data_IF_809709253877
#
_entry.id   IF_809709253877
#
_cell.length_a   1.000
_cell.length_b   1.000
_cell.length_c   1.000
_cell.angle_alpha   90.00
_cell.angle_beta   90.00
_cell.angle_gamma   90.00
#
_symmetry.space_group_name_H-M   'P 1'
#
loop_
_entity.id
_entity.type
_entity.pdbx_description
1 polymer ?
#
# COMPACT_ATOMS: atom_id res chain seq x y z
N UNK A 1 -3.78 23.55 30.62
CA UNK A 1 -4.78 23.22 30.48
C UNK A 1 -5.02 21.24 30.59
N UNK A 2 -5.05 20.98 31.76
CA UNK A 2 -5.21 19.60 31.90
C UNK A 2 -6.60 19.05 31.05
N UNK A 3 -6.58 18.23 29.89
CA UNK A 3 -7.60 17.89 29.23
C UNK A 3 -8.14 16.74 30.52
N UNK A 4 -9.23 16.83 31.28
CA UNK A 4 -9.49 15.56 31.88
C UNK A 4 -10.77 14.62 30.48
N UNK A 5 -10.32 13.46 30.78
CA UNK A 5 -10.87 12.56 29.56
C UNK A 5 -12.31 11.91 30.50
N UNK A 6 -13.48 12.64 30.35
CA UNK A 6 -14.33 12.01 30.97
C UNK A 6 -14.30 11.19 29.97
N UNK A 7 -15.27 9.59 30.06
CA UNK A 7 -15.46 8.29 29.50
C UNK A 7 -16.53 8.90 28.10
N UNK A 8 -16.36 8.93 27.46
CA UNK A 8 -17.10 9.57 26.16
C UNK A 8 -17.58 8.52 25.65
N UNK A 9 -19.12 8.36 25.51
CA UNK A 9 -19.82 6.82 25.54
C UNK A 9 -18.97 6.47 24.40
N UNK A 10 -18.94 4.84 23.91
CA UNK A 10 -18.32 4.80 23.01
C UNK A 10 -18.89 4.29 21.46
N UNK A 11 -20.41 4.76 21.61
CA UNK A 11 -20.97 5.33 20.52
C UNK A 11 -20.75 6.29 19.65
N UNK A 12 -19.76 6.97 19.76
CA UNK A 12 -19.17 7.84 18.81
C UNK A 12 -18.10 7.52 18.06
N UNK A 13 -17.08 6.22 18.17
CA UNK A 13 -16.25 5.77 17.05
C UNK A 13 -16.89 5.29 16.12
N UNK A 14 -17.66 5.95 14.95
CA UNK A 14 -17.67 4.88 13.51
C UNK A 14 -16.34 4.82 13.29
N UNK A 15 -15.44 3.14 13.59
CA UNK A 15 -14.37 2.72 12.80
C UNK A 15 -15.26 2.99 11.28
N UNK A 16 -14.69 3.30 10.73
CA UNK A 16 -15.54 3.61 9.15
C UNK A 16 -13.93 2.90 8.87
N UNK A 17 -12.99 2.31 9.26
CA UNK A 17 -11.70 1.35 8.56
C UNK A 17 -12.11 -0.06 8.32
N UNK A 18 -12.35 -0.81 7.47
CA UNK A 18 -12.23 -2.14 7.23
C UNK A 18 -10.58 -2.43 7.67
N UNK A 19 -9.90 -1.52 7.65
CA UNK A 19 -8.14 -1.91 8.15
C UNK A 19 -8.00 -2.56 9.70
N UNK A 20 -6.93 -3.29 9.17
CA UNK A 20 -6.10 -4.00 10.46
C UNK A 20 -5.64 -2.87 11.47
N UNK A 21 -5.35 -2.80 12.72
CA UNK A 21 -4.71 -1.89 13.70
C UNK A 21 -3.41 -1.98 13.67
N UNK A 22 -2.52 -2.42 13.02
CA UNK A 22 -1.67 -2.56 13.03
C UNK A 22 -0.50 -1.36 12.36
N UNK A 23 -0.99 -0.79 11.12
CA UNK A 23 -0.72 0.08 10.80
C UNK A 23 -0.63 1.33 11.73
N UNK A 24 -1.84 1.48 12.94
CA UNK A 24 -1.61 2.97 14.08
C UNK A 24 -1.15 2.14 15.27
N UNK A 25 -0.41 0.74 15.26
CA UNK A 25 0.79 0.54 16.15
C UNK A 25 1.91 1.67 16.63
N UNK A 26 2.68 2.30 15.44
CA UNK A 26 3.28 3.31 16.13
C UNK A 26 2.76 4.80 16.85
N UNK A 27 1.95 5.01 15.85
CA UNK A 27 0.78 6.40 16.40
C UNK A 27 0.72 6.26 17.99
N UNK A 28 -0.21 4.86 18.23
CA UNK A 28 -0.55 4.66 19.50
C UNK A 28 0.29 4.63 20.92
N UNK A 29 1.70 3.87 19.98
CA UNK A 29 2.87 4.01 21.05
C UNK A 29 3.16 5.59 21.35
N UNK A 30 2.86 6.40 20.19
CA UNK A 30 3.34 7.84 20.62
C UNK A 30 2.68 8.18 21.49
N UNK A 31 1.18 8.31 21.24
CA UNK A 31 0.44 8.61 22.25
C UNK A 31 -0.28 8.28 23.44
N UNK A 32 0.54 6.91 23.66
CA UNK A 32 0.43 6.13 24.61
C UNK A 32 1.61 6.76 25.84
N UNK A 33 2.90 7.01 25.13
CA UNK A 33 3.66 7.75 25.89
C UNK A 33 3.63 8.89 26.42
N UNK A 34 3.14 10.13 25.70
CA UNK A 34 2.67 11.05 25.70
C UNK A 34 1.41 11.39 27.08
N UNK A 35 0.34 10.61 26.81
CA UNK A 35 -0.24 9.94 28.65
C UNK A 35 0.40 9.76 29.51
N UNK A 36 1.33 8.73 29.37
CA UNK A 36 1.92 8.29 31.09
C UNK A 36 2.78 10.06 31.19
N UNK A 37 3.12 10.66 30.08
CA UNK A 37 4.07 11.61 30.92
C UNK A 37 3.25 12.66 31.03
N UNK A 38 1.81 12.59 30.94
CA UNK A 38 0.98 13.85 31.32
C UNK A 38 0.83 15.05 30.34
N UNK A 39 1.28 14.85 29.57
CA UNK A 39 1.49 16.04 28.32
C UNK A 39 0.36 16.49 27.69
N UNK A 40 -0.05 17.47 27.34
CA UNK A 40 -0.94 18.52 27.02
C UNK A 40 -1.79 17.87 25.29
N UNK A 41 -2.99 17.39 25.10
CA UNK A 41 -3.33 17.20 23.60
C UNK A 41 -2.48 17.36 22.45
N UNK A 42 -1.84 18.52 22.35
CA UNK A 42 -0.78 19.14 21.42
C UNK A 42 0.44 18.14 21.08
N UNK A 43 0.90 17.95 22.25
CA UNK A 43 2.02 16.58 22.74
C UNK A 43 1.61 15.56 22.11
N UNK A 44 0.66 14.92 22.82
CA UNK A 44 -0.03 13.43 21.85
C UNK A 44 -0.03 13.64 20.17
N UNK A 45 -0.57 14.61 19.67
CA UNK A 45 -0.71 14.78 18.14
C UNK A 45 0.64 14.83 17.89
N UNK A 46 1.94 15.06 18.28
CA UNK A 46 3.02 15.50 18.13
C UNK A 46 4.15 14.21 17.99
N UNK A 47 3.47 13.28 19.56
CA UNK A 47 4.40 12.45 19.31
C UNK A 47 3.60 10.86 18.79
N UNK A 48 2.40 11.45 18.81
CA UNK A 48 1.67 9.82 17.71
C UNK A 48 2.33 10.19 16.09
N UNK A 49 2.40 11.36 15.66
CA UNK A 49 3.21 11.64 14.56
C UNK A 49 4.46 11.37 14.33
N UNK A 50 5.51 11.66 15.52
CA UNK A 50 6.64 11.97 15.60
C UNK A 50 6.63 9.91 14.73
N UNK A 51 5.91 9.14 16.12
CA UNK A 51 6.36 7.33 16.07
C UNK A 51 6.54 7.29 14.70
N UNK A 52 4.95 7.44 14.26
CA UNK A 52 5.05 7.03 13.06
C UNK A 52 6.09 7.48 11.53
N UNK A 53 6.36 8.83 11.49
CA UNK A 53 7.44 8.93 11.16
C UNK A 53 9.15 7.90 10.89
N UNK A 54 9.33 8.06 12.86
CA UNK A 54 10.35 7.18 13.35
C UNK A 54 10.31 5.92 12.26
N UNK A 55 9.36 5.06 13.12
CA UNK A 55 8.95 3.95 12.35
C UNK A 55 9.00 3.57 11.02
N UNK A 56 8.72 4.73 10.05
CA UNK A 56 8.60 4.88 8.71
C UNK A 56 10.25 5.02 8.26
N UNK A 57 10.62 5.66 8.68
CA UNK A 57 12.38 5.88 8.47
C UNK A 57 12.92 4.82 8.31
N UNK A 58 12.95 3.87 10.00
CA UNK A 58 13.67 3.12 10.26
C UNK A 58 13.41 1.62 9.44
N UNK A 59 12.08 1.33 8.87
CA UNK A 59 11.66 0.19 7.82
C UNK A 59 12.41 0.56 6.55
N UNK A 60 11.72 1.59 6.20
CA UNK A 60 12.24 2.14 4.97
C UNK A 60 13.89 2.02 4.92
N UNK A 61 14.72 2.30 6.03
CA UNK A 61 16.09 1.99 5.86
C UNK A 61 16.87 1.13 5.59
N UNK A 62 15.65 0.10 6.43
CA UNK A 62 16.19 -1.55 6.63
C UNK A 62 15.96 -2.30 4.74
N UNK A 63 14.85 -1.52 4.10
CA UNK A 63 14.38 -1.67 2.62
C UNK A 63 15.62 -1.37 1.73
N UNK A 64 15.97 -0.47 2.33
CA UNK A 64 17.16 0.47 1.34
C UNK A 64 18.36 -0.26 1.42
N UNK A 65 19.16 -0.51 2.53
CA UNK A 65 20.00 -1.78 3.06
C UNK A 65 20.08 -3.12 2.45
N UNK A 66 18.35 -3.86 2.52
CA UNK A 66 18.33 -4.80 1.69
C UNK A 66 18.28 -5.24 0.45
N UNK A 67 17.97 -3.98 -0.33
CA UNK A 67 17.95 -3.54 -1.87
C UNK A 67 18.78 -3.55 -2.70
N UNK A 68 20.08 -3.89 -2.12
CA UNK A 68 21.30 -4.03 -3.11
C UNK A 68 21.35 -3.80 -4.41
N UNK A 69 21.87 -2.89 -5.08
CA UNK A 69 22.53 -2.68 -6.25
C UNK A 69 20.82 -1.24 -6.75
N UNK A 70 19.82 -1.42 -5.56
CA UNK A 70 18.56 -0.03 -5.80
C UNK A 70 18.39 0.57 -5.07
N UNK A 71 19.54 0.63 -3.92
CA UNK A 71 19.86 1.49 -2.46
C UNK A 71 19.37 3.24 -2.83
N UNK A 72 19.76 3.65 -4.38
CA UNK A 72 19.02 5.43 -4.80
C UNK A 72 18.01 5.07 -4.86
N UNK A 73 17.09 4.29 -6.28
CA UNK A 73 15.39 4.16 -6.53
C UNK A 73 14.75 4.31 -5.09
N UNK A 74 15.31 3.35 -4.17
CA UNK A 74 14.68 2.95 -2.90
C UNK A 74 14.19 4.17 -1.97
N UNK A 75 15.41 4.63 -1.82
CA UNK A 75 15.80 6.33 -1.30
C UNK A 75 15.08 7.48 -1.78
N UNK A 76 15.37 7.61 -3.48
CA UNK A 76 14.24 8.52 -3.60
C UNK A 76 12.56 8.39 -3.76
N UNK A 77 12.38 6.81 -3.92
CA UNK A 77 10.80 7.38 -4.26
C UNK A 77 10.23 6.94 -2.34
N UNK A 78 11.08 6.53 -1.41
CA UNK A 78 10.94 6.74 -0.45
C UNK A 78 10.87 8.53 0.50
N UNK A 79 11.75 9.31 -0.24
CA UNK A 79 11.76 10.80 0.01
C UNK A 79 10.71 11.34 -0.61
N UNK A 80 10.03 10.81 -1.87
CA UNK A 80 8.55 11.61 -2.11
C UNK A 80 8.24 12.15 -1.77
N UNK A 81 7.71 13.72 -1.74
CA UNK A 81 6.58 14.68 -0.79
C UNK A 81 5.71 13.79 0.16
N UNK A 82 5.20 13.28 -0.97
CA UNK A 82 3.38 12.57 -0.42
C UNK A 82 3.74 11.25 0.81
N UNK A 83 5.28 10.79 0.29
CA UNK A 83 5.48 9.87 1.15
C UNK A 83 5.52 10.08 2.91
N UNK A 84 6.93 11.20 2.56
CA UNK A 84 7.00 11.92 3.68
C UNK A 84 5.79 12.14 4.69
N UNK A 85 5.34 13.28 3.48
CA UNK A 85 3.67 13.61 4.47
C UNK A 85 2.94 12.52 5.31
N UNK A 86 2.63 11.35 4.71
CA UNK A 86 1.66 10.41 4.98
C UNK A 86 2.48 9.79 6.23
N UNK A 87 4.07 9.67 6.05
CA UNK A 87 4.69 9.18 7.53
C UNK A 87 4.36 10.29 8.51
N UNK A 88 4.67 11.24 7.98
CA UNK A 88 4.49 12.16 9.28
C UNK A 88 2.93 12.58 9.72
N UNK A 89 2.09 11.95 9.16
CA UNK A 89 0.70 11.88 9.78
C UNK A 89 0.09 11.42 10.75
N UNK A 90 -1.32 10.88 11.03
CA UNK A 90 -1.90 9.77 11.40
C UNK A 90 -2.43 8.66 10.65
N UNK A 91 -1.77 8.88 9.02
CA UNK A 91 -2.64 8.24 7.95
C UNK A 91 -1.36 6.84 8.11
N UNK A 92 -2.40 5.32 8.21
CA UNK A 92 -2.38 4.24 7.78
C UNK A 92 -1.34 4.02 6.99
N UNK A 93 -1.28 4.63 5.87
CA UNK A 93 -0.30 4.72 4.70
C UNK A 93 0.59 5.08 4.81
N UNK A 94 1.44 6.30 6.07
CA UNK A 94 3.02 5.76 5.90
C UNK A 94 3.40 4.37 6.48
N UNK A 95 2.71 3.76 7.20
CA UNK A 95 3.20 2.33 7.24
C UNK A 95 3.07 1.15 6.48
N UNK A 96 2.30 1.30 5.38
CA UNK A 96 1.87 0.26 4.39
C UNK A 96 2.88 0.44 3.63
N UNK A 97 3.23 1.77 2.83
CA UNK A 97 4.01 2.51 2.21
C UNK A 97 5.73 1.76 2.72
N UNK A 98 5.95 1.95 3.85
CA UNK A 98 7.73 1.29 4.21
C UNK A 98 7.55 -0.04 4.34
N UNK A 99 6.15 -1.05 4.49
CA UNK A 99 6.28 -2.43 4.25
C UNK A 99 6.01 -2.69 3.15
N UNK A 100 5.88 -2.41 2.33
CA UNK A 100 5.74 -2.75 0.83
C UNK A 100 7.05 -2.28 -0.36
N UNK A 101 7.58 -1.42 0.68
CA UNK A 101 9.24 -1.36 0.29
C UNK A 101 10.09 -1.97 0.51
N UNK A 102 9.93 -2.38 2.37
CA UNK A 102 10.45 -3.62 2.86
C UNK A 102 10.28 -5.26 1.75
N UNK A 103 8.88 -5.34 1.53
CA UNK A 103 8.83 -6.66 1.08
C UNK A 103 9.32 -6.63 -0.56
N UNK A 104 9.36 -5.52 -1.43
CA UNK A 104 9.90 -5.72 -2.14
C UNK A 104 11.46 -5.60 -2.52
N UNK A 105 11.77 -4.91 -1.81
CA UNK A 105 13.42 -5.25 -1.10
C UNK A 105 13.85 -6.37 -0.82
N UNK A 106 12.68 -7.48 -0.25
CA UNK A 106 13.48 -8.71 0.21
C UNK A 106 13.24 -9.60 -1.20
N UNK A 107 11.95 -9.63 -1.63
CA UNK A 107 12.02 -9.55 -3.06
C UNK A 107 13.56 -9.78 -3.96
N UNK A 108 13.86 -8.45 -4.00
CA UNK A 108 15.00 -8.02 -5.01
C UNK A 108 16.65 -9.14 -4.23
N UNK A 109 16.41 -9.03 -2.87
CA UNK A 109 17.34 -9.63 -2.06
C UNK A 109 17.60 -11.01 -2.26
N UNK A 110 16.01 -11.90 -2.29
CA UNK A 110 16.13 -13.20 -2.48
C UNK A 110 16.78 -13.74 -4.39
N UNK A 111 16.57 -12.63 -4.70
CA UNK A 111 17.06 -12.70 -6.29
C UNK A 111 18.63 -12.48 -6.66
N UNK A 112 19.11 -11.59 -5.69
CA UNK A 112 20.61 -11.46 -6.17
C UNK A 112 21.48 -11.80 -5.26
N UNK A 113 20.76 -12.66 -3.72
CA UNK A 113 21.76 -13.13 -3.30
C UNK A 113 22.27 -14.15 -3.87
N UNK A 114 23.93 -14.84 -3.52
CA UNK A 114 24.23 -16.08 -3.85
C UNK A 114 23.63 -17.33 -3.54
N UNK A 115 22.71 -17.10 -2.05
CA UNK A 115 22.28 -18.35 -1.39
C UNK A 115 20.76 -18.62 -2.12
N UNK A 116 20.51 -19.76 -2.24
CA UNK A 116 19.38 -20.07 -2.77
C UNK A 116 17.88 -20.00 -1.66
N UNK A 117 17.34 -19.55 -2.31
CA UNK A 117 15.58 -19.70 -1.77
C UNK A 117 14.92 -20.97 -0.69
N UNK A 118 15.45 -20.56 0.28
CA UNK A 118 14.34 -21.70 1.41
C UNK A 118 13.21 -21.65 1.12
N UNK A 119 12.29 -22.96 1.79
CA UNK A 119 11.06 -22.57 2.77
C UNK A 119 10.79 -21.81 3.54
N UNK A 120 12.15 -21.76 4.23
CA UNK A 120 11.51 -20.42 5.30
C UNK A 120 11.65 -18.63 4.82
N UNK A 121 12.53 -18.59 3.98
CA UNK A 121 12.59 -17.61 3.37
C UNK A 121 10.85 -16.57 2.60
N UNK A 122 10.83 -18.05 2.14
CA UNK A 122 9.11 -18.29 1.29
C UNK A 122 7.77 -17.49 2.52
N UNK A 123 8.17 -18.75 3.81
CA UNK A 123 7.09 -18.17 4.67
C UNK A 123 7.41 -16.80 5.48
N UNK A 124 8.22 -16.01 5.77
CA UNK A 124 8.59 -15.16 5.65
C UNK A 124 8.05 -14.17 5.21
N UNK A 125 8.23 -14.21 3.40
CA UNK A 125 7.88 -13.22 2.47
C UNK A 125 6.05 -13.26 2.63
N UNK A 126 5.29 -14.53 2.68
CA UNK A 126 4.09 -15.11 2.33
C UNK A 126 3.66 -14.06 3.73
N UNK A 127 4.00 -14.36 5.06
CA UNK A 127 3.51 -13.77 6.06
C UNK A 127 3.69 -12.09 6.29
N UNK A 128 4.61 -11.70 5.83
CA UNK A 128 4.82 -9.92 5.13
C UNK A 128 4.03 -9.32 4.32
N UNK A 129 3.34 -10.52 3.48
CA UNK A 129 2.33 -10.42 2.51
C UNK A 129 1.16 -10.16 2.79
N UNK A 130 0.23 -10.98 3.70
CA UNK A 130 -0.42 -11.32 4.92
C UNK A 130 -0.86 -10.12 5.87
N UNK A 131 0.23 -9.30 6.10
CA UNK A 131 0.25 -8.23 7.27
C UNK A 131 -0.10 -7.03 6.40
N UNK A 132 0.20 -7.00 4.95
CA UNK A 132 0.08 -6.34 4.51
C UNK A 132 -1.56 -6.24 4.09
N UNK A 133 -2.08 -7.69 3.29
CA UNK A 133 -2.96 -7.63 2.82
C UNK A 133 -4.40 -7.11 4.15
N UNK A 134 -3.81 -7.39 5.15
CA UNK A 134 -4.97 -7.41 6.53
C UNK A 134 -5.25 -5.33 6.32
N UNK A 135 -3.55 -4.67 5.89
CA UNK A 135 -4.30 -3.53 5.95
C UNK A 135 -5.06 -3.11 4.96
N UNK A 136 -4.48 -3.53 3.34
CA UNK A 136 -4.95 -3.13 2.51
C UNK A 136 -5.22 -3.99 1.38
N UNK A 137 -6.28 -4.86 1.38
CA UNK A 137 -6.53 -6.14 0.33
C UNK A 137 -5.91 -6.51 -0.71
N UNK A 138 -5.75 -5.63 -1.52
CA UNK A 138 -5.04 -5.48 -3.29
C UNK A 138 -3.77 -6.34 -2.73
N UNK A 139 -3.23 -5.87 -2.01
CA UNK A 139 -1.62 -6.10 -1.57
C UNK A 139 -1.12 -7.06 -1.40
N UNK A 140 -2.14 -8.40 -1.34
CA UNK A 140 -2.48 -9.72 -1.10
C UNK A 140 -1.64 -9.82 -2.48
N UNK A 141 -2.07 -9.72 -3.52
CA UNK A 141 -1.17 -9.56 -4.70
C UNK A 141 0.13 -10.06 -5.05
N UNK A 142 0.81 -9.19 -4.16
CA UNK A 142 1.94 -9.00 -3.84
C UNK A 142 3.20 -10.52 -3.30
N UNK A 143 1.90 -11.04 -2.77
CA UNK A 143 2.71 -12.99 -2.54
C UNK A 143 2.94 -13.59 -3.75
N UNK A 144 1.81 -12.95 -4.94
CA UNK A 144 2.42 -13.38 -6.26
C UNK A 144 4.06 -13.26 -6.51
N UNK A 145 4.72 -12.69 -6.32
CA UNK A 145 6.16 -12.26 -6.83
C UNK A 145 6.72 -13.57 -6.58
N UNK A 146 6.49 -14.20 -5.36
CA UNK A 146 6.93 -16.12 -5.18
C UNK A 146 7.28 -16.98 -6.40
N UNK A 147 6.26 -16.31 -7.00
CA UNK A 147 6.22 -17.26 -8.42
C UNK A 147 6.93 -17.11 -9.34
N UNK A 148 7.95 -15.53 -9.85
CA UNK A 148 8.66 -15.38 -10.29
C UNK A 148 10.25 -15.20 -9.91
N UNK A 149 10.34 -16.10 -8.82
CA UNK A 149 11.96 -15.81 -8.46
C UNK A 149 12.25 -17.34 -9.62
N UNK A 150 13.38 -17.03 -10.02
CA UNK A 150 14.24 -18.24 -10.86
C UNK A 150 14.03 -19.41 -10.35
N UNK A 151 14.44 -20.28 -11.24
CA UNK A 151 14.37 -22.05 -11.21
C UNK A 151 15.85 -22.14 -10.47
N UNK A 152 16.87 -21.06 -10.72
CA UNK A 152 18.14 -21.49 -10.34
C UNK A 152 17.96 -20.86 -9.09
N UNK A 153 17.55 -20.09 -8.77
CA UNK A 153 17.24 -19.87 -7.51
C UNK A 153 16.85 -20.34 -6.06
N UNK A 154 16.07 -21.43 -6.39
CA UNK A 154 15.05 -21.96 -5.67
C UNK A 154 16.23 -23.32 -4.88
N UNK A 155 16.34 -23.26 -4.05
CA UNK A 155 16.79 -24.99 -3.37
C UNK A 155 16.24 -26.03 -3.59
N UNK A 156 15.19 -26.20 -4.14
CA UNK A 156 14.46 -27.50 -3.83
C UNK A 156 13.04 -27.29 -5.60
N UNK A 157 13.29 -28.00 -6.39
CA UNK A 157 12.38 -28.37 -7.51
C UNK A 157 10.68 -27.89 -6.88
N UNK A 158 10.47 -28.02 -5.68
CA UNK A 158 9.30 -28.46 -5.37
C UNK A 158 8.94 -27.01 -4.60
N UNK A 159 9.90 -26.22 -4.45
CA UNK A 159 9.20 -24.71 -4.19
C UNK A 159 8.38 -24.25 -4.73
N UNK A 160 8.15 -24.42 -6.09
CA UNK A 160 6.81 -23.70 -6.85
C UNK A 160 5.77 -24.09 -6.18
N UNK A 161 5.74 -25.36 -6.16
CA UNK A 161 4.74 -25.93 -5.48
C UNK A 161 4.20 -25.34 -3.82
N UNK A 162 5.41 -25.22 -3.19
CA UNK A 162 5.31 -24.17 -2.25
C UNK A 162 5.00 -23.18 -2.06
N UNK A 163 5.50 -22.41 -3.48
CA UNK A 163 4.41 -20.96 -3.50
C UNK A 163 3.32 -20.88 -3.84
N UNK A 164 2.97 -21.73 -4.34
CA UNK A 164 1.36 -21.57 -4.78
C UNK A 164 0.60 -21.96 -3.51
N UNK A 165 0.81 -23.32 -3.23
CA UNK A 165 0.46 -22.85 -1.71
C UNK A 165 0.13 -22.17 -0.89
N UNK A 166 1.43 -21.29 -0.61
CA UNK A 166 1.61 -19.92 0.16
C UNK A 166 0.82 -18.95 -0.09
N UNK A 167 0.62 -18.91 -1.79
CA UNK A 167 -0.29 -17.95 -2.58
C UNK A 167 -1.92 -18.32 -2.38
N UNK A 168 -1.97 -19.53 -2.20
CA UNK A 168 -3.53 -20.10 -2.02
C UNK A 168 -3.89 -19.65 -0.50
N UNK A 169 -2.83 -20.20 0.70
CA UNK A 169 -3.52 -19.84 1.87
C UNK A 169 -3.23 -18.41 2.15
N UNK A 170 -2.64 -17.46 1.61
CA UNK A 170 -2.08 -16.21 1.75
C UNK A 170 -3.63 -15.38 1.41
N UNK A 171 -4.41 -15.91 0.26
CA UNK A 171 -5.17 -15.07 -0.24
C UNK A 171 -6.79 -15.56 0.55
N UNK A 172 -6.69 -16.75 1.25
CA UNK A 172 -8.06 -17.42 1.52
C UNK A 172 -7.92 -16.95 2.94
N UNK A 173 -6.76 -16.70 3.98
CA UNK A 173 -6.49 -15.92 4.99
C UNK A 173 -7.07 -14.55 4.85
N UNK A 174 -6.48 -13.74 3.87
CA UNK A 174 -6.88 -12.34 3.44
C UNK A 174 -8.60 -12.50 3.21
N UNK A 175 -8.98 -12.86 2.31
CA UNK A 175 -10.63 -13.11 2.40
C UNK A 175 -11.63 -13.72 3.52
N UNK A 176 -10.71 -14.59 4.54
CA UNK A 176 -11.70 -14.46 5.98
C UNK A 176 -11.51 -13.44 6.80
N UNK A 177 -10.19 -12.80 6.53
CA UNK A 177 -9.86 -11.47 7.42
C UNK A 177 -10.75 -10.32 6.88
N UNK A 178 -10.89 -10.66 5.44
CA UNK A 178 -12.02 -9.36 5.03
C UNK A 178 -13.58 -9.46 5.27
N UNK A 179 -13.80 -11.00 5.41
CA UNK A 179 -15.12 -11.37 5.74
C UNK A 179 -15.51 -11.15 6.93
N UNK A 180 -14.68 -11.17 8.13
CA UNK A 180 -14.74 -10.72 9.54
C UNK A 180 -14.83 -9.32 9.63
N UNK A 181 -14.12 -8.32 8.72
CA UNK A 181 -14.51 -7.12 8.64
C UNK A 181 -15.02 -6.96 8.45
N UNK A 182 -15.90 -7.24 7.44
CA UNK A 182 -17.04 -6.78 6.26
C UNK A 182 -17.97 -6.68 7.38
N UNK A 183 -18.49 -7.99 8.45
CA UNK A 183 -19.24 -8.20 9.01
C UNK A 183 -19.37 -7.25 10.26
N UNK A 184 -18.37 -6.95 10.74
CA UNK A 184 -18.32 -5.78 12.18
C UNK A 184 -18.80 -4.35 11.76
N UNK A 185 -18.37 -4.07 10.46
CA UNK A 185 -18.48 -3.05 9.40
C UNK A 185 -20.02 -2.98 8.13
N UNK A 186 -20.51 -4.28 8.32
CA UNK A 186 -21.68 -4.15 7.47
C UNK A 186 -23.08 -3.10 8.47
N UNK A 187 -22.93 -2.95 9.54
CA UNK A 187 -24.03 -1.77 10.46
C UNK A 187 -23.75 0.04 9.43
N UNK A 188 -22.57 -0.28 8.45
CA UNK A 188 -22.36 1.03 8.08
C UNK A 188 -21.94 1.48 6.39
N UNK A 189 -23.36 1.03 5.73
CA UNK A 189 -23.28 1.08 4.41
C UNK A 189 -23.22 2.87 4.53
N UNK A 190 -22.04 3.42 4.44
CA UNK A 190 -21.72 4.89 3.94
C UNK A 190 -22.10 4.64 2.69
N UNK A 191 -23.78 5.90 2.20
CA UNK A 191 -23.85 6.51 0.87
C UNK A 191 -24.96 5.54 0.40
N UNK A 192 -25.25 4.70 0.61
CA UNK A 192 -26.17 3.67 0.00
C UNK A 192 -25.92 3.01 -0.93
N UNK A 193 -24.61 2.71 -1.11
CA UNK A 193 -24.37 1.73 -2.27
C UNK A 193 -24.26 0.23 -1.81
N UNK A 194 -24.63 -0.21 -2.03
CA UNK A 194 -24.76 -1.95 -2.33
C UNK A 194 -23.34 -2.46 -2.73
N UNK A 195 -22.00 -2.89 -2.22
CA UNK A 195 -20.94 -3.31 -2.92
C UNK A 195 -21.99 -4.61 -4.32
N UNK A 196 -22.51 -5.72 -3.45
CA UNK A 196 -22.76 -7.25 -4.65
C UNK A 196 -24.01 -6.27 -5.57
N UNK A 197 -24.86 -5.40 -5.17
CA UNK A 197 -25.74 -5.45 -6.48
C UNK A 197 -24.68 -4.67 -7.15
N UNK A 198 -23.67 -3.70 -6.92
CA UNK A 198 -23.06 -3.17 -8.03
C UNK A 198 -22.02 -4.00 -8.88
N UNK A 199 -21.86 -5.15 -8.09
CA UNK A 199 -21.04 -6.18 -8.82
C UNK A 199 -21.96 -7.08 -9.94
N UNK A 200 -23.12 -7.23 -9.40
CA UNK A 200 -23.97 -7.85 -9.99
C UNK A 200 -24.48 -6.78 -11.19
N UNK A 201 -24.24 -5.71 -11.48
CA UNK A 201 -24.71 -4.50 -12.21
C UNK A 201 -23.74 -4.63 -13.23
N UNK A 202 -22.39 -4.83 -12.66
CA UNK A 202 -20.62 -4.29 -13.39
C UNK A 202 -20.80 -5.84 -14.85
N UNK A 203 -21.23 -7.08 -14.01
CA UNK A 203 -21.22 -8.10 -14.24
C UNK A 203 -22.03 -7.87 -15.82
N UNK A 204 -23.19 -7.48 -15.96
CA UNK A 204 -23.97 -7.11 -16.94
C UNK A 204 -23.76 -6.70 -17.90
N UNK A 205 -22.88 -5.11 -17.29
CA UNK A 205 -22.33 -4.60 -18.79
C UNK A 205 -20.89 -4.69 -18.45
N UNK A 206 -20.25 -5.85 -18.30
CA UNK A 206 -18.84 -6.06 -18.35
C UNK A 206 -18.32 -5.24 -19.82
N UNK A 207 -18.40 -5.26 -20.89
CA UNK A 207 -17.66 -4.53 -22.02
C UNK A 207 -17.52 -2.88 -21.48
N UNK A 208 -18.58 -2.03 -21.71
CA UNK A 208 -18.67 -0.99 -21.18
C UNK A 208 -17.43 -0.79 -19.69
N UNK A 209 -18.11 -1.60 -18.69
CA UNK A 209 -16.99 -1.59 -17.51
C UNK A 209 -15.72 -1.72 -17.70
N UNK A 210 -15.40 -2.78 -19.13
CA UNK A 210 -14.00 -3.02 -18.92
C UNK A 210 -13.33 -1.79 -20.14
N UNK A 211 -13.91 -1.50 -21.06
CA UNK A 211 -13.48 0.05 -21.36
C UNK A 211 -13.51 1.33 -20.81
N UNK A 212 -14.26 1.75 -19.74
CA UNK A 212 -14.12 2.68 -18.80
C UNK A 212 -13.36 2.64 -17.96
N UNK A 213 -13.21 1.21 -17.19
CA UNK A 213 -11.70 1.28 -16.29
C UNK A 213 -10.50 0.89 -17.32
N UNK A 214 -10.33 0.70 -17.77
CA UNK A 214 -9.23 0.59 -19.01
C UNK A 214 -9.04 2.38 -19.03
N UNK A 215 -9.40 3.29 -20.12
CA UNK A 215 -9.52 4.26 -20.21
C UNK A 215 -8.90 4.59 -18.71
N UNK A 216 -9.69 4.77 -18.15
CA UNK A 216 -9.22 5.48 -15.90
C UNK A 216 -7.89 4.95 -15.81
N UNK A 217 -7.60 3.85 -16.14
CA UNK A 217 -6.06 3.05 -15.48
C UNK A 217 -4.99 3.88 -16.46
N UNK A 218 -5.23 3.89 -17.81
CA UNK A 218 -4.19 4.52 -18.86
C UNK A 218 -4.21 6.31 -18.43
N UNK A 219 -5.26 6.74 -18.11
CA UNK A 219 -5.19 8.43 -17.47
C UNK A 219 -4.86 8.19 -16.06
N UNK A 220 -4.54 7.61 -15.39
CA UNK A 220 -4.22 7.47 -13.87
C UNK A 220 -2.68 8.04 -14.10
N UNK A 221 -1.71 7.25 -15.21
CA UNK A 221 -0.81 7.57 -15.23
C UNK A 221 -0.16 9.41 -15.45
N UNK A 222 -0.51 10.13 -16.42
CA UNK A 222 -0.28 11.33 -16.32
C UNK A 222 -0.90 12.39 -15.58
N UNK A 223 -2.20 11.95 -15.54
CA UNK A 223 -3.23 12.93 -14.41
C UNK A 223 -2.98 12.44 -12.83
N UNK A 224 -2.39 11.86 -12.19
CA UNK A 224 -2.03 11.65 -11.34
C UNK A 224 0.01 11.90 -10.89
N UNK A 225 0.26 11.66 -11.37
CA UNK A 225 1.83 12.03 -11.29
C UNK A 225 2.53 13.25 -10.68
N UNK A 226 1.14 14.30 -10.39
CA UNK A 226 1.47 15.76 -10.10
C UNK A 226 1.27 15.01 -8.86
N UNK A 227 0.25 14.08 -8.16
CA UNK A 227 -0.51 14.12 -6.69
C UNK A 227 1.06 13.73 -6.03
N UNK A 228 1.97 12.99 -6.45
CA UNK A 228 3.24 12.51 -5.89
C UNK A 228 3.91 13.81 -4.97
N UNK A 229 3.52 14.64 -5.12
CA UNK A 229 4.28 16.09 -5.17
C UNK A 229 3.43 17.24 -4.43
N UNK A 230 2.18 16.62 -3.84
CA UNK A 230 0.91 17.58 -2.97
C UNK A 230 1.23 16.97 -1.44
N UNK A 231 1.11 18.15 -0.60
CA UNK A 231 0.79 17.68 0.77
C UNK A 231 -0.74 17.94 1.14
N UNK A 232 -0.91 17.60 2.48
CA UNK A 232 -2.36 17.94 2.85
C UNK A 232 -3.44 17.30 2.23
N UNK A 233 -3.54 16.51 1.96
CA UNK A 233 -4.84 15.99 0.82
C UNK A 233 -5.07 16.29 -0.12
N UNK A 234 -3.87 16.23 -1.11
CA UNK A 234 -3.20 16.75 -2.37
C UNK A 234 -3.89 18.65 -2.59
N UNK A 235 -4.12 19.10 -1.51
CA UNK A 235 -4.63 20.52 -1.42
C UNK A 235 -3.78 21.76 -1.63
N UNK A 236 -2.39 20.71 -1.18
CA UNK A 236 -0.72 21.99 -1.39
C UNK A 236 -0.08 21.25 -2.01
N UNK A 237 -0.21 21.75 -3.62
CA UNK A 237 1.19 21.47 -4.47
C UNK A 237 2.23 21.78 -4.88
N UNK A 238 3.88 21.60 -5.03
CA UNK A 238 5.26 22.12 -5.25
C UNK A 238 5.06 22.92 -6.56
N UNK A 239 3.71 22.74 -7.28
CA UNK A 239 3.63 23.50 -8.66
C UNK A 239 5.19 23.36 -9.52
N UNK A 240 5.94 24.09 -9.90
CA UNK A 240 6.89 23.91 -10.89
C UNK A 240 8.28 23.00 -9.94
N UNK A 241 8.10 23.35 -8.74
CA UNK A 241 8.99 22.23 -7.68
C UNK A 241 9.37 20.67 -8.30
N UNK A 242 7.81 20.27 -8.42
CA UNK A 242 7.71 19.25 -9.00
C UNK A 242 8.54 18.54 -9.97
N UNK A 243 8.42 19.67 -10.99
CA UNK A 243 8.90 18.55 -12.08
C UNK A 243 10.69 18.79 -11.90
N UNK A 244 11.14 19.87 -11.40
CA UNK A 244 12.48 19.71 -11.03
C UNK A 244 13.07 18.72 -9.91
N UNK A 245 12.09 18.55 -9.14
CA UNK A 245 12.39 17.55 -8.73
C UNK A 245 12.56 15.86 -9.23
N UNK A 246 11.84 15.56 -10.03
CA UNK A 246 11.07 14.81 -11.18
C UNK A 246 12.71 14.46 -11.93
N UNK A 247 13.12 15.30 -12.59
CA UNK A 247 14.10 15.87 -13.38
C UNK A 247 15.25 15.22 -12.55
N UNK A 248 15.49 15.54 -11.62
CA UNK A 248 16.65 15.66 -10.70
C UNK A 248 16.75 14.08 -10.16
N UNK A 249 15.76 13.41 -10.00
CA UNK A 249 15.79 11.97 -9.40
C UNK A 249 16.03 11.08 -10.55
N UNK A 250 15.04 11.81 -11.66
CA UNK A 250 15.46 10.68 -13.11
C UNK A 250 16.96 11.18 -13.72
N UNK A 251 17.33 11.81 -13.02
CA UNK A 251 19.12 12.19 -13.98
C UNK A 251 19.83 11.07 -12.86
N UNK A 252 19.25 11.48 -11.43
CA UNK A 252 20.58 10.92 -10.60
C UNK A 252 20.25 8.88 -11.12
N UNK A 253 19.23 8.38 -11.50
CA UNK A 253 18.66 7.31 -11.83
C UNK A 253 19.25 6.48 -12.89
N UNK A 254 19.53 7.87 -14.07
CA UNK A 254 19.85 7.08 -15.13
C UNK A 254 21.56 7.32 -15.32
N UNK A 255 22.25 7.87 -14.29
CA UNK A 255 23.64 8.42 -13.82
C UNK A 255 24.31 6.71 -13.14
N UNK A 256 23.22 5.95 -12.56
CA UNK A 256 23.76 5.25 -11.74
C UNK A 256 23.62 4.02 -12.56
N UNK A 257 25.07 3.30 -12.86
CA UNK A 257 25.26 1.66 -13.42
C UNK A 257 24.18 0.70 -12.94
N UNK A 258 23.23 0.05 -13.26
CA UNK A 258 22.77 -0.61 -12.89
C UNK A 258 23.47 -1.77 -12.44
N UNK A 259 23.96 -2.37 -11.58
CA UNK A 259 24.94 -3.11 -11.17
C UNK A 259 24.69 -4.89 -11.21
N UNK A 260 23.01 -4.56 -10.86
CA UNK A 260 22.41 -6.24 -10.89
C UNK A 260 21.05 -6.00 -11.63
N UNK A 261 21.43 -6.63 -12.92
CA UNK A 261 20.15 -6.90 -13.28
C UNK A 261 19.15 -7.86 -13.31
N UNK A 262 17.57 -7.64 -12.38
CA UNK A 262 17.05 -8.46 -12.32
C UNK A 262 16.53 -9.06 -13.69
N UNK A 263 16.27 -10.36 -13.56
CA UNK A 263 16.26 -11.42 -14.55
C UNK A 263 14.70 -11.19 -15.21
N UNK A 264 14.81 -11.44 -16.48
CA UNK A 264 13.63 -10.93 -17.21
C UNK A 264 12.26 -11.75 -17.00
N UNK A 265 11.93 -12.59 -15.87
CA UNK A 265 11.30 -13.42 -15.56
C UNK A 265 10.63 -12.56 -14.33
N UNK A 266 11.21 -12.05 -13.28
CA UNK A 266 11.36 -10.60 -12.62
C UNK A 266 10.73 -9.92 -12.60
N UNK A 267 11.13 -8.97 -13.56
CA UNK A 267 10.94 -8.48 -14.44
C UNK A 267 9.84 -8.13 -14.76
N UNK A 268 9.11 -9.20 -15.14
CA UNK A 268 7.78 -9.19 -16.48
C UNK A 268 6.78 -9.49 -14.84
N UNK A 269 7.39 -10.29 -13.54
CA UNK A 269 6.28 -10.49 -12.83
C UNK A 269 5.91 -9.60 -11.50
N UNK A 270 7.68 -8.62 -11.75
CA UNK A 270 7.00 -7.54 -10.74
C UNK A 270 6.07 -6.59 -11.78
N UNK A 271 5.79 -6.37 -13.06
CA UNK A 271 5.36 -5.38 -13.88
C UNK A 271 3.56 -6.29 -13.63
N UNK A 272 3.69 -7.43 -13.61
CA UNK A 272 2.29 -7.86 -13.45
C UNK A 272 1.64 -8.05 -12.28
N UNK A 273 2.53 -8.04 -11.01
CA UNK A 273 1.94 -7.80 -9.53
C UNK A 273 1.66 -6.59 -9.37
N UNK A 274 2.41 -5.65 -10.18
CA UNK A 274 2.26 -3.94 -9.76
C UNK A 274 1.03 -3.65 -10.47
N UNK A 275 0.83 -3.79 -11.75
CA UNK A 275 -0.22 -3.63 -12.77
C UNK A 275 -1.73 -4.37 -11.89
N UNK A 276 -1.52 -5.45 -11.54
CA UNK A 276 -2.88 -6.34 -10.60
C UNK A 276 -2.94 -6.06 -9.22
N UNK A 277 -2.18 -5.22 -8.58
CA UNK A 277 -2.21 -4.13 -7.57
C UNK A 277 -2.69 -2.97 -7.84
N UNK A 278 -2.70 -2.15 -9.01
CA UNK A 278 -3.49 -1.08 -8.94
C UNK A 278 -4.40 -1.37 -10.07
N UNK A 279 -4.85 -2.66 -10.70
CA UNK A 279 -6.28 -2.54 -10.56
C UNK A 279 -7.10 -2.83 -9.81
N UNK A 280 -6.52 -4.17 -8.99
CA UNK A 280 -7.03 -4.50 -7.19
C UNK A 280 -8.20 -3.09 -6.66
N UNK A 281 -6.78 -2.07 -6.23
CA UNK A 281 -6.86 -0.37 -5.53
C UNK A 281 -7.97 0.06 -6.41
N UNK A 282 -8.20 -0.02 -7.87
CA UNK A 282 -9.28 0.56 -8.34
C UNK A 282 -10.57 0.15 -8.23
N UNK A 283 -10.39 -1.17 -8.19
CA UNK A 283 -11.74 -2.45 -8.58
C UNK A 283 -12.27 -1.49 -7.31
N UNK A 284 -11.56 -1.47 -5.86
CA UNK A 284 -12.26 -1.46 -4.57
C UNK A 284 -12.86 0.15 -4.78
N UNK A 285 -11.68 0.74 -5.07
CA UNK A 285 -12.47 2.09 -5.02
C UNK A 285 -13.77 2.22 -5.99
N UNK A 286 -13.81 1.65 -6.99
CA UNK A 286 -15.28 1.48 -8.10
C UNK A 286 -16.54 0.80 -6.94
N UNK A 287 -15.83 -0.62 -6.32
CA UNK A 287 -17.21 -1.09 -5.54
C UNK A 287 -17.35 -0.23 -4.34
N UNK A 288 -16.56 0.92 -3.60
CA UNK A 288 -17.22 1.39 -2.52
C UNK A 288 -17.60 2.62 -2.46
N UNK A 289 -17.44 3.22 -3.48
CA UNK A 289 -18.17 4.86 -4.00
C UNK A 289 -19.04 5.00 -5.26
N UNK A 290 -19.76 5.96 -5.23
CA UNK A 290 -20.62 6.40 -6.47
C UNK A 290 -22.06 5.37 -6.41
N UNK A 291 -22.78 5.64 -7.49
CA UNK A 291 -24.09 4.96 -7.29
C UNK A 291 -23.92 3.48 -7.62
N UNK A 292 -25.09 2.82 -7.00
CA UNK A 292 -25.10 1.07 -7.19
C UNK A 292 -25.43 0.83 -8.88
N UNK A 293 -26.15 1.70 -9.26
CA UNK A 293 -25.93 1.43 -10.45
C UNK A 293 -25.56 2.23 -12.17
N UNK A 294 -24.33 2.62 -11.13
CA UNK A 294 -23.85 3.54 -12.27
C UNK A 294 -22.62 2.95 -12.37
N UNK A 295 -22.08 3.05 -14.29
CA UNK A 295 -20.64 2.65 -14.43
C UNK A 295 -19.82 4.11 -14.71
N UNK A 296 -20.12 5.10 -14.78
CA UNK A 296 -19.21 6.03 -14.40
C UNK A 296 -18.01 5.75 -13.07
N UNK A 297 -16.94 6.40 -14.05
CA UNK A 297 -15.59 6.46 -12.93
C UNK A 297 -15.70 8.13 -12.25
N UNK A 298 -16.48 8.88 -12.83
CA UNK A 298 -17.18 10.03 -12.43
C UNK A 298 -16.78 10.78 -11.00
N UNK A 299 -17.70 10.34 -10.52
CA UNK A 299 -17.47 9.75 -9.09
C UNK A 299 -16.18 9.08 -8.34
N UNK A 300 -15.81 8.03 -9.21
CA UNK A 300 -15.00 7.52 -8.26
C UNK A 300 -13.28 8.23 -9.14
N UNK A 301 -13.15 8.64 -10.11
CA UNK A 301 -11.94 8.68 -10.20
C UNK A 301 -11.83 10.63 -9.26
N UNK A 302 -13.02 11.22 -9.32
CA UNK A 302 -12.83 12.60 -8.30
C UNK A 302 -12.19 11.56 -7.01
N UNK A 303 -12.94 10.58 -6.49
CA UNK A 303 -12.48 9.96 -4.92
C UNK A 303 -10.91 9.79 -5.17
N UNK A 304 -10.45 9.02 -6.08
CA UNK A 304 -9.51 8.13 -6.64
C UNK A 304 -8.04 9.30 -6.21
N UNK A 305 -8.78 10.21 -7.20
CA UNK A 305 -7.84 11.33 -7.61
C UNK A 305 -7.66 12.33 -6.69
N UNK A 306 -8.60 12.44 -5.30
CA UNK A 306 -8.35 12.82 -3.89
C UNK A 306 -7.66 12.08 -3.13
N UNK A 307 -7.35 11.10 -3.32
CA UNK A 307 -6.56 9.96 -2.71
C UNK A 307 -5.47 9.17 -3.39
N UNK A 308 -4.64 9.90 -4.76
CA UNK A 308 -4.04 9.67 -5.70
C UNK A 308 -2.41 8.65 -4.85
N UNK A 309 -2.51 8.73 -3.34
CA UNK A 309 -1.52 7.79 -2.66
C UNK A 309 -1.56 6.33 -2.72
N UNK A 310 -2.20 6.17 -3.21
CA UNK A 310 -3.17 4.46 -2.98
C UNK A 310 -2.07 3.58 -4.17
N UNK A 311 -1.55 4.56 -5.46
CA UNK A 311 -0.75 4.27 -6.41
C UNK A 311 0.67 4.24 -5.88
N UNK A 312 0.99 4.48 -5.35
CA UNK A 312 2.63 4.44 -5.17
C UNK A 312 3.05 3.71 -3.99
#
# INVERSE_FOLDING_TARGET
MKVSFKKVHSSLFIVTNASSFIPYIPQAIGIWIARILGLSLLWLVILGRFCNLVCYALITRLAIKKAKGFEILFGAIALLPMCVYLAASFSPDGMVNALTFYLIAQFCHLINREQKVSFRDMIIFAALSLVLATMKLPYVLLVGLLSFIPKEKMEVKKNYLYAALLIFVTAILSFLWLKQSSDINASKVTHGVNPVDKIKFTIAHVNIFFKTFLREWIDLIPNKMGSLFTFGWLTYGLGNISWYYLIFVSSILLMIPQSLPLPKISKVGTALVATGVSFGILMISYLMWGQTADISFASVSKVVISQGYYFY
#
